data_IF_539319969977
#
_entry.id   IF_539319969977
#
_cell.length_a   1.000
_cell.length_b   1.000
_cell.length_c   1.000
_cell.angle_alpha   90.00
_cell.angle_beta   90.00
_cell.angle_gamma   90.00
#
_symmetry.space_group_name_H-M   'P 1'
#
loop_
_entity.id
_entity.type
_entity.pdbx_description
1 polymer ?
#
# COMPACT_ATOMS: atom_id res chain seq x y z
N UNK A 1 -17.53 -3.95 -7.02
CA UNK A 1 -15.76 -4.18 -7.08
C UNK A 1 -15.05 -3.15 -6.41
N UNK A 2 -14.30 -3.74 -5.19
CA UNK A 2 -13.56 -2.42 -4.63
C UNK A 2 -12.22 -3.03 -5.51
N UNK A 3 -12.01 -1.55 -6.33
CA UNK A 3 -10.44 -1.71 -6.82
C UNK A 3 -9.71 -1.50 -6.23
N UNK A 4 -8.82 -2.17 -4.96
CA UNK A 4 -7.58 -1.75 -4.41
C UNK A 4 -6.67 -1.43 -5.36
N UNK A 5 -6.42 -0.22 -4.72
CA UNK A 5 -5.38 0.55 -5.22
C UNK A 5 -3.76 0.33 -4.39
N UNK A 6 -3.02 0.64 -5.13
CA UNK A 6 -1.73 1.06 -4.46
C UNK A 6 -1.54 2.40 -3.79
N UNK A 7 -1.48 1.98 -2.48
CA UNK A 7 -1.09 3.36 -1.48
C UNK A 7 0.19 4.35 -2.04
N UNK A 8 1.62 3.46 -2.69
CA UNK A 8 1.82 4.76 -3.34
C UNK A 8 2.01 5.23 -4.86
N UNK A 9 1.44 4.43 -5.32
CA UNK A 9 1.29 4.67 -7.32
C UNK A 9 0.23 4.88 -7.85
N UNK A 10 -0.96 4.79 -6.64
CA UNK A 10 -2.69 4.75 -7.65
C UNK A 10 -2.74 3.78 -8.58
N UNK A 11 -1.76 3.07 -8.88
CA UNK A 11 -2.19 1.54 -10.26
C UNK A 11 -3.55 1.13 -9.12
N UNK A 12 -4.18 0.04 -10.14
CA UNK A 12 -5.31 -0.60 -9.84
C UNK A 12 -4.42 -1.68 -9.23
N UNK A 13 -4.50 -2.45 -8.46
CA UNK A 13 -4.25 -3.89 -7.84
C UNK A 13 -4.84 -5.17 -8.34
N UNK A 14 -4.61 -4.94 -9.68
CA UNK A 14 -5.50 -6.13 -10.47
C UNK A 14 -4.39 -7.30 -10.99
N UNK A 15 -4.09 -8.15 -10.52
CA UNK A 15 -3.38 -9.60 -10.34
C UNK A 15 -2.19 -10.06 -9.56
N UNK A 16 -1.71 -11.33 -9.90
CA UNK A 16 -1.09 -11.92 -8.74
C UNK A 16 0.24 -11.04 -9.01
N UNK A 17 0.68 -10.61 -6.93
CA UNK A 17 1.87 -9.77 -7.27
C UNK A 17 1.78 -8.89 -6.15
N UNK A 18 0.37 -8.42 -5.99
CA UNK A 18 -0.10 -7.10 -4.82
C UNK A 18 0.38 -7.79 -3.67
N UNK A 19 0.99 -6.85 -2.91
CA UNK A 19 0.82 -7.70 -1.11
C UNK A 19 -0.01 -6.32 -0.30
N UNK A 20 -1.00 -6.77 0.45
CA UNK A 20 -1.70 -6.27 1.21
C UNK A 20 -1.24 -6.81 2.99
N UNK A 21 -0.68 -5.50 4.08
CA UNK A 21 -0.57 -5.49 4.93
C UNK A 21 -1.31 -4.33 5.93
N UNK A 22 -1.16 -4.58 7.32
CA UNK A 22 -1.79 -3.87 8.41
C UNK A 22 -0.52 -2.53 8.17
N UNK A 23 -1.17 -1.34 8.53
CA UNK A 23 -0.14 -0.28 9.07
C UNK A 23 0.45 -0.43 10.31
N UNK A 24 2.32 -1.25 10.18
CA UNK A 24 2.79 -1.28 11.46
C UNK A 24 2.77 -0.67 12.57
N UNK A 25 2.25 0.81 12.20
CA UNK A 25 2.20 1.58 13.31
C UNK A 25 0.91 1.95 13.88
N UNK A 26 -0.19 2.07 13.16
CA UNK A 26 -1.73 1.86 14.32
C UNK A 26 -2.43 0.66 13.35
N UNK A 27 -2.02 -0.40 12.79
CA UNK A 27 -2.88 -1.41 12.34
C UNK A 27 -4.40 -1.03 12.04
N UNK A 28 -4.85 -0.14 11.82
CA UNK A 28 -6.08 0.76 11.40
C UNK A 28 -6.43 0.59 10.02
N UNK A 29 -5.30 0.89 9.18
CA UNK A 29 -5.40 0.60 7.91
C UNK A 29 -5.07 -0.55 7.08
N UNK A 30 -5.99 -0.75 6.25
CA UNK A 30 -5.20 -2.07 5.05
C UNK A 30 -4.46 -1.00 3.80
N UNK A 31 -2.98 -1.68 4.06
CA UNK A 31 -1.89 -1.07 2.88
C UNK A 31 -2.05 -1.67 1.79
N UNK A 32 -2.19 -1.79 0.54
CA UNK A 32 -2.20 -2.23 -0.56
C UNK A 32 -0.75 -1.91 -1.35
N UNK A 33 0.16 -2.68 -1.74
CA UNK A 33 1.28 -2.21 -2.66
C UNK A 33 1.57 -3.28 -3.47
N UNK A 34 2.09 -2.48 -4.72
CA UNK A 34 2.20 -3.52 -5.70
C UNK A 34 3.87 -3.81 -5.94
N UNK A 35 3.79 -5.34 -6.64
CA UNK A 35 5.47 -5.80 -6.10
C UNK A 35 6.24 -4.60 -6.92
N UNK A 36 6.00 -3.53 -7.89
CA UNK A 36 6.76 -2.80 -8.51
C UNK A 36 7.25 -1.70 -7.14
N UNK A 37 6.17 -0.85 -6.75
CA UNK A 37 6.66 -0.01 -5.46
C UNK A 37 7.23 -0.57 -4.67
N UNK A 38 7.05 -2.00 -4.10
CA UNK A 38 7.80 -2.48 -2.90
C UNK A 38 8.91 -2.41 -2.88
N UNK A 39 9.29 -3.06 -4.25
CA UNK A 39 11.14 -3.60 -5.41
C UNK A 39 11.78 -2.08 -5.32
N UNK A 40 11.12 -1.02 -5.41
CA UNK A 40 11.25 0.60 -5.70
C UNK A 40 11.41 1.25 -4.25
N UNK A 41 10.97 0.32 -3.31
CA UNK A 41 10.89 1.01 -2.00
C UNK A 41 9.96 2.47 -2.18
N UNK A 42 8.91 2.38 -2.59
CA UNK A 42 8.30 3.93 -2.75
C UNK A 42 7.71 4.19 -1.84
N UNK A 43 7.86 5.78 -0.83
CA UNK A 43 6.90 5.78 0.02
C UNK A 43 5.67 5.47 -0.23
N UNK A 44 4.82 5.46 1.15
CA UNK A 44 2.96 5.33 0.70
C UNK A 44 2.83 6.24 2.62
N UNK A 45 2.14 6.43 2.61
CA UNK A 45 1.48 7.37 3.62
C UNK A 45 0.24 6.68 3.96
N UNK A 46 0.14 6.56 5.02
CA UNK A 46 -0.74 5.98 5.83
C UNK A 46 -1.77 6.90 6.22
N UNK A 47 -3.13 7.12 5.84
CA UNK A 47 -3.95 8.35 6.22
C UNK A 47 -4.66 8.11 7.72
N UNK A 48 -4.19 7.39 8.37
CA UNK A 48 -4.67 7.11 9.83
C UNK A 48 -3.93 7.53 10.77
N UNK A 49 -2.88 7.53 10.15
CA UNK A 49 -1.57 7.67 11.71
C UNK A 49 -0.64 8.68 11.07
N UNK A 50 -0.75 9.32 9.24
CA UNK A 50 0.73 10.31 8.81
C UNK A 50 1.72 9.19 8.80
N UNK A 51 2.35 7.91 8.95
CA UNK A 51 2.80 7.05 9.12
C UNK A 51 3.68 7.31 7.38
N UNK A 52 4.67 7.95 7.38
CA UNK A 52 5.34 7.36 5.92
C UNK A 52 6.62 6.19 5.86
N UNK A 53 5.79 5.40 5.26
CA UNK A 53 6.94 4.20 5.28
C UNK A 53 7.64 3.64 3.77
N UNK A 54 8.83 3.20 3.33
CA UNK A 54 8.83 2.55 2.12
C UNK A 54 8.03 1.34 1.37
#
# INVERSE_FOLDING_TARGET
>A
MADKVCSSCGIRLQGSGNTFFKCPNCGNEEIGRCAQCRDQGVKYECSKCGFVGP
#
